data_IF_283582186740
#
_entry.id   IF_283582186740
#
_cell.length_a   1.000
_cell.length_b   1.000
_cell.length_c   1.000
_cell.angle_alpha   90.00
_cell.angle_beta   90.00
_cell.angle_gamma   90.00
#
_symmetry.space_group_name_H-M   'P 1'
#
loop_
_entity.id
_entity.type
_entity.pdbx_description
1 polymer ?
#
# COMPACT_ATOMS: atom_id res chain seq x y z
N UNK A 1 7.23 -5.74 18.39
CA UNK A 1 8.61 -4.66 17.50
C UNK A 1 7.50 -5.32 15.79
N UNK A 2 6.94 -4.10 15.74
CA UNK A 2 6.46 -3.45 14.50
C UNK A 2 7.67 -2.88 13.52
N UNK A 3 8.15 -3.75 12.49
CA UNK A 3 9.06 -3.26 11.34
C UNK A 3 8.95 -2.24 10.77
N UNK A 4 8.64 -1.04 11.00
CA UNK A 4 8.42 0.14 9.86
C UNK A 4 9.51 -0.34 9.16
N UNK A 5 9.77 -0.99 8.11
CA UNK A 5 10.73 -0.87 6.84
C UNK A 5 10.38 0.50 5.90
N UNK A 6 10.81 1.71 6.60
CA UNK A 6 10.47 2.94 5.09
C UNK A 6 11.32 2.61 4.59
N UNK A 7 11.02 2.31 3.48
CA UNK A 7 11.89 2.60 2.00
C UNK A 7 11.40 3.63 1.25
N UNK A 8 11.59 4.90 0.94
CA UNK A 8 11.25 5.39 0.58
C UNK A 8 10.66 5.31 -1.10
N UNK A 9 9.80 5.34 -1.30
CA UNK A 9 9.27 4.69 -2.69
C UNK A 9 8.46 6.07 -3.40
N UNK A 10 9.22 6.72 -4.41
CA UNK A 10 8.47 8.17 -4.85
C UNK A 10 6.83 7.56 -5.82
N UNK A 11 6.06 8.25 -5.29
CA UNK A 11 4.82 7.70 -5.76
C UNK A 11 4.90 7.93 -7.40
N UNK A 12 5.77 8.74 -8.06
CA UNK A 12 5.91 8.21 -9.42
C UNK A 12 6.76 7.24 -10.32
N UNK A 13 6.80 6.40 -9.12
CA UNK A 13 7.18 5.14 -9.50
C UNK A 13 6.25 3.83 -8.99
N UNK A 14 5.40 3.98 -8.33
CA UNK A 14 4.15 2.70 -7.89
C UNK A 14 3.37 3.31 -9.27
N UNK A 15 3.25 1.46 -9.78
CA UNK A 15 2.44 1.73 -11.38
C UNK A 15 0.83 1.23 -10.65
N UNK A 16 1.02 0.58 -9.84
CA UNK A 16 -0.23 -0.37 -8.83
C UNK A 16 -0.59 0.03 -7.52
N UNK A 17 -1.62 -0.19 -6.77
CA UNK A 17 -1.66 -0.32 -5.77
C UNK A 17 -2.43 -1.02 -4.80
N UNK A 18 -2.28 -2.33 -4.90
CA UNK A 18 -3.59 -3.45 -4.44
C UNK A 18 -3.65 -4.00 -3.15
N UNK A 19 -5.04 -4.16 -2.39
CA UNK A 19 -4.87 -4.35 -0.98
C UNK A 19 -5.68 -5.67 -1.14
N UNK A 20 -5.23 -6.51 0.16
CA UNK A 20 -6.23 -7.82 0.53
C UNK A 20 -6.68 -7.68 1.72
N UNK A 21 -8.07 -8.07 1.83
CA UNK A 21 -8.24 -8.08 3.71
C UNK A 21 -9.47 -9.44 3.71
N UNK A 22 -8.94 -10.46 4.46
CA UNK A 22 -9.42 -11.44 4.83
C UNK A 22 -10.51 -11.80 5.76
N UNK A 23 -11.57 -12.05 6.03
CA UNK A 23 -12.52 -12.24 7.41
C UNK A 23 -11.90 -12.03 8.33
N UNK A 24 -10.92 -12.64 8.61
CA UNK A 24 -10.54 -12.28 9.89
C UNK A 24 -9.85 -11.47 10.33
N UNK A 25 -8.75 -10.48 9.47
CA UNK A 25 -8.18 -9.42 9.03
C UNK A 25 -9.19 -7.95 9.20
N UNK A 26 -10.67 -8.73 8.67
CA UNK A 26 -11.30 -7.79 9.41
C UNK A 26 -11.84 -6.93 10.44
N UNK A 27 -12.38 -8.81 11.09
CA UNK A 27 -12.98 -8.36 12.68
C UNK A 27 -11.54 -8.43 13.82
N UNK A 28 -9.86 -8.41 13.46
CA UNK A 28 -8.66 -7.64 14.18
C UNK A 28 -8.38 -6.30 13.70
N UNK A 29 -9.41 -5.58 12.37
CA UNK A 29 -9.20 -4.44 11.43
C UNK A 29 -7.63 -4.39 11.34
N UNK A 30 -7.01 -5.35 10.66
CA UNK A 30 -5.73 -5.46 9.77
C UNK A 30 -6.01 -5.57 8.60
N UNK A 31 -5.14 -5.68 8.03
CA UNK A 31 -5.06 -5.90 6.66
C UNK A 31 -3.48 -5.82 5.94
N UNK A 32 -3.47 -6.75 4.48
CA UNK A 32 -2.23 -6.31 3.93
C UNK A 32 -2.12 -5.71 2.74
N UNK A 33 -1.51 -4.71 2.46
CA UNK A 33 -1.11 -3.79 1.34
C UNK A 33 -0.31 -4.33 0.47
N UNK A 34 -0.30 -4.49 -1.13
CA UNK A 34 0.18 -4.62 -1.60
C UNK A 34 0.52 -3.62 -2.55
N UNK A 35 2.10 -2.89 -3.04
CA UNK A 35 2.23 -2.31 -3.51
C UNK A 35 3.25 -2.55 -4.91
N UNK A 36 2.69 -2.28 -5.56
CA UNK A 36 3.58 -3.07 -7.01
C UNK A 36 4.24 -1.40 -7.72
N UNK A 37 5.91 -1.62 -7.90
CA UNK A 37 6.43 -0.31 -8.27
C UNK A 37 7.08 -1.24 -9.83
N UNK A 38 7.31 0.04 -10.46
CA UNK A 38 7.72 -0.13 -12.15
C UNK A 38 9.50 -0.50 -11.89
N UNK A 39 9.83 -0.26 -10.60
CA UNK A 39 11.18 -0.62 -10.32
C UNK A 39 11.35 -2.27 -10.26
N UNK A 40 13.07 -2.34 -10.27
CA UNK A 40 13.33 -3.90 -10.45
C UNK A 40 13.25 -4.59 -9.30
N UNK A 41 12.55 -4.03 -8.20
CA UNK A 41 12.93 -5.18 -6.77
C UNK A 41 11.50 -5.58 -6.83
N UNK A 42 10.69 -6.09 -7.52
CA UNK A 42 9.06 -6.33 -7.30
C UNK A 42 8.29 -5.42 -6.32
N UNK A 43 7.16 -6.24 -6.86
CA UNK A 43 6.12 -6.27 -5.68
C UNK A 43 6.21 -6.13 -3.87
N UNK A 44 5.88 -5.26 -3.38
CA UNK A 44 6.31 -5.02 -2.32
C UNK A 44 4.79 -5.16 -1.22
N UNK A 45 4.94 -6.44 -0.05
CA UNK A 45 4.06 -6.73 0.72
C UNK A 45 4.00 -6.44 2.22
N UNK A 46 3.11 -5.52 2.47
CA UNK A 46 3.02 -4.97 3.73
C UNK A 46 1.74 -5.30 4.54
N UNK A 47 2.19 -6.61 5.64
CA UNK A 47 1.22 -6.86 6.64
C UNK A 47 0.90 -6.35 7.88
N UNK A 48 -0.41 -6.47 8.20
CA UNK A 48 -0.60 -5.34 9.45
C UNK A 48 -1.07 -4.14 9.30
N UNK A 49 -1.73 -3.69 8.39
CA UNK A 49 -1.68 -2.40 8.77
C UNK A 49 -3.53 -2.64 8.72
N UNK A 50 -3.51 -1.58 9.61
CA UNK A 50 -4.95 -1.09 10.20
C UNK A 50 -5.80 -0.29 9.27
N UNK A 51 -7.18 -0.64 9.05
CA UNK A 51 -7.83 0.53 8.06
C UNK A 51 -7.24 0.40 6.67
N UNK A 52 -6.84 -0.67 6.14
CA UNK A 52 -5.99 -0.54 5.02
C UNK A 52 -6.65 -0.30 3.77
N UNK A 53 -8.02 -0.49 3.76
CA UNK A 53 -8.86 0.52 2.73
C UNK A 53 -8.77 1.66 2.52
N UNK A 54 -8.86 2.37 3.83
CA UNK A 54 -8.39 3.71 3.79
C UNK A 54 -7.13 4.33 3.56
N UNK A 55 -5.88 3.36 3.70
CA UNK A 55 -4.70 3.91 3.44
C UNK A 55 -4.84 3.66 1.77
N UNK A 56 -4.96 2.49 1.71
CA UNK A 56 -5.58 2.86 -0.27
C UNK A 56 -5.95 3.30 -1.18
N UNK A 57 -7.37 3.45 -0.43
CA UNK A 57 -7.69 5.21 -1.49
C UNK A 57 -6.86 6.11 -1.17
N UNK A 58 -6.12 6.75 0.22
CA UNK A 58 -5.73 7.74 0.24
C UNK A 58 -3.93 7.76 -0.77
N UNK A 59 -3.63 6.84 -0.47
CA UNK A 59 -2.43 6.56 -1.76
C UNK A 59 -2.70 6.65 -3.05
N UNK A 60 -3.92 6.58 -3.46
CA UNK A 60 -4.63 6.32 -5.41
C UNK A 60 -5.08 7.72 -5.24
N UNK A 61 -5.86 8.11 -4.34
CA UNK A 61 -5.13 9.73 -4.41
C UNK A 61 -4.07 10.80 -4.51
N UNK A 62 -3.43 10.35 -3.92
CA UNK A 62 -1.74 10.93 -3.97
C UNK A 62 -1.09 10.57 -5.40
N UNK A 63 -1.51 9.48 -5.70
CA UNK A 63 -0.39 8.79 -7.10
C UNK A 63 -1.25 9.35 -8.05
N UNK A 64 -2.64 9.51 -8.18
CA UNK A 64 -3.18 10.46 -8.85
C UNK A 64 -3.17 12.06 -9.58
N UNK A 65 -3.16 12.87 -7.98
CA UNK A 65 -3.14 13.71 -7.66
C UNK A 65 -1.16 14.24 -8.58
N UNK A 66 -0.28 13.48 -8.40
CA UNK A 66 1.00 13.01 -8.55
C UNK A 66 0.76 13.40 -10.39
N UNK A 67 0.15 12.55 -11.13
CA UNK A 67 0.11 11.71 -12.35
C UNK A 67 -0.66 13.08 -13.34
N UNK A 68 -1.67 13.85 -12.52
CA UNK A 68 -2.22 15.26 -13.15
C UNK A 68 -1.55 16.35 -13.76
N UNK A 69 -0.45 16.29 -13.37
CA UNK A 69 0.38 17.51 -13.79
C UNK A 69 1.59 17.59 -14.74
#
# INVERSE_FOLDING_TARGET
>A
VLRRSGRDIPLTRINDVAFEQGIVDRLVGAGTLKISAASEQGTLTFVDIPHVHQTSLRINEQVRAVQGR
#
